data_IF_213532330308
#
_entry.id   IF_213532330308
#
_cell.length_a   1.000
_cell.length_b   1.000
_cell.length_c   1.000
_cell.angle_alpha   90.00
_cell.angle_beta   90.00
_cell.angle_gamma   90.00
#
_symmetry.space_group_name_H-M   'P 1'
#
loop_
_entity.id
_entity.type
_entity.pdbx_description
1 polymer ?
#
# COMPACT_ATOMS: atom_id res chain seq x y z
N UNK A 1 12.39 -6.68 -12.55
CA UNK A 1 12.26 -5.39 -12.40
C UNK A 1 11.08 -5.52 -11.66
N UNK A 2 11.36 -4.96 -10.24
CA UNK A 2 10.04 -4.83 -9.12
C UNK A 2 9.66 -3.45 -8.79
N UNK A 3 8.66 -3.30 -8.40
CA UNK A 3 8.07 -1.95 -8.45
C UNK A 3 7.59 -2.13 -6.52
N UNK A 4 7.39 -0.69 -6.66
CA UNK A 4 6.25 0.34 -5.15
C UNK A 4 5.24 0.51 -5.56
N UNK A 5 4.25 0.27 -5.25
CA UNK A 5 2.69 1.31 -5.28
C UNK A 5 2.85 2.26 -4.33
N UNK A 6 2.31 3.66 -5.08
CA UNK A 6 1.91 4.22 -4.15
C UNK A 6 0.99 5.03 -5.01
N UNK A 7 -0.54 5.38 -3.83
CA UNK A 7 -1.70 6.08 -4.15
C UNK A 7 -2.23 6.89 -2.96
N UNK A 8 -3.96 6.85 -3.28
CA UNK A 8 -4.56 7.36 -2.31
C UNK A 8 -5.75 6.22 -1.98
N UNK A 9 -5.69 6.19 -0.75
CA UNK A 9 -7.07 5.23 -0.16
C UNK A 9 -8.22 5.61 -0.65
N UNK A 10 -8.00 6.21 -2.08
CA UNK A 10 -9.88 6.47 -2.45
C UNK A 10 -10.53 5.22 -2.97
N UNK A 11 -11.66 5.56 -3.26
CA UNK A 11 -12.54 4.65 -3.09
C UNK A 11 -12.26 3.24 -4.38
N UNK A 12 -11.47 3.49 -5.30
CA UNK A 12 -10.98 1.86 -6.18
C UNK A 12 -9.48 1.53 -6.05
N UNK A 13 -8.73 2.44 -5.64
CA UNK A 13 -7.46 2.69 -5.72
C UNK A 13 -6.83 1.05 -4.85
N UNK A 14 -7.36 0.52 -3.56
CA UNK A 14 -7.10 -0.38 -3.21
C UNK A 14 -7.51 -1.52 -3.71
N UNK A 15 -8.65 -1.69 -4.41
CA UNK A 15 -8.89 -2.68 -4.87
C UNK A 15 -8.13 -3.07 -6.51
N UNK A 16 -7.41 -2.12 -6.91
CA UNK A 16 -6.82 -2.31 -8.03
C UNK A 16 -5.32 -3.03 -7.72
N UNK A 17 -4.89 -1.97 -6.76
CA UNK A 17 -3.57 -2.64 -5.91
C UNK A 17 -3.44 -3.66 -5.64
N UNK A 18 -4.94 -4.39 -4.71
CA UNK A 18 -4.57 -6.03 -4.70
C UNK A 18 -4.69 -6.63 -5.46
N UNK A 19 -5.19 -6.23 -6.64
CA UNK A 19 -5.96 -7.07 -7.93
C UNK A 19 -4.21 -7.63 -8.84
N UNK A 20 -3.61 -6.34 -9.05
CA UNK A 20 -1.78 -6.54 -9.26
C UNK A 20 -1.24 -7.24 -8.78
N UNK A 21 -1.07 -6.45 -7.43
CA UNK A 21 0.26 -7.52 -6.68
C UNK A 21 -0.78 -9.19 -6.40
N UNK A 22 -1.96 -9.32 -6.45
CA UNK A 22 -2.56 -10.36 -6.60
C UNK A 22 -1.98 -11.14 -8.11
N UNK A 23 -2.06 -10.69 -9.22
CA UNK A 23 -1.63 -11.22 -10.83
C UNK A 23 -0.05 -11.08 -10.94
N UNK A 24 0.39 -10.06 -9.97
CA UNK A 24 1.81 -10.19 -9.86
C UNK A 24 2.75 -9.97 -8.71
N UNK A 25 2.88 -11.31 -7.80
CA UNK A 25 3.13 -11.62 -6.36
C UNK A 25 4.29 -11.24 -6.59
N UNK A 26 5.32 -11.60 -7.09
CA UNK A 26 7.05 -11.33 -7.18
C UNK A 26 7.58 -10.13 -7.76
N UNK A 27 7.23 -9.46 -7.96
CA UNK A 27 6.69 -7.86 -8.74
C UNK A 27 6.74 -6.46 -7.91
N UNK A 28 5.70 -7.17 -7.05
CA UNK A 28 5.07 -5.88 -5.78
C UNK A 28 5.92 -6.01 -4.83
N UNK A 29 6.35 -5.12 -4.62
CA UNK A 29 7.42 -5.14 -3.49
C UNK A 29 6.93 -4.46 -1.59
N UNK A 30 5.91 -3.32 -2.35
CA UNK A 30 5.10 -2.89 -1.22
C UNK A 30 3.64 -2.37 -2.06
N UNK A 31 2.51 -1.72 -1.22
CA UNK A 31 2.23 -0.96 -1.48
C UNK A 31 1.70 -0.01 -0.38
N UNK A 32 1.68 1.21 -0.78
CA UNK A 32 1.65 2.40 -0.14
C UNK A 32 0.48 3.34 0.16
N UNK A 33 -0.52 3.27 0.94
CA UNK A 33 -1.94 3.85 0.10
C UNK A 33 -2.13 5.30 1.35
N UNK A 34 -1.72 6.45 0.68
CA UNK A 34 -2.19 7.57 1.67
C UNK A 34 -3.32 7.73 2.11
N UNK A 35 -3.99 8.20 3.34
CA UNK A 35 -4.77 8.29 4.01
C UNK A 35 -5.87 9.51 3.58
N UNK A 36 -6.89 9.51 3.02
CA UNK A 36 -7.85 10.62 3.59
C UNK A 36 -9.09 10.67 4.42
N UNK A 37 -9.56 12.35 4.45
CA UNK A 37 -10.29 12.39 5.80
C UNK A 37 -11.76 11.88 5.53
N UNK A 38 -12.00 10.86 5.19
CA UNK A 38 -13.04 10.11 5.05
C UNK A 38 -13.12 8.61 6.11
N UNK A 39 -13.27 8.67 7.79
CA UNK A 39 -13.49 7.68 8.76
C UNK A 39 -13.70 6.28 8.27
N UNK A 40 -15.03 6.04 7.39
CA UNK A 40 -15.59 4.99 6.88
C UNK A 40 -15.06 4.53 5.87
N UNK A 41 -13.99 5.02 5.63
CA UNK A 41 -13.28 4.67 3.89
C UNK A 41 -12.19 3.89 4.64
N UNK A 42 -11.69 4.52 5.44
CA UNK A 42 -10.35 4.23 6.49
C UNK A 42 -10.68 3.05 6.99
N UNK A 43 -11.19 2.61 7.45
CA UNK A 43 -11.65 1.82 8.25
C UNK A 43 -11.60 0.09 7.01
N UNK A 44 -12.88 0.37 6.02
CA UNK A 44 -12.54 -0.79 4.73
C UNK A 44 -11.07 -0.81 3.96
N UNK A 45 -10.54 0.20 3.97
CA UNK A 45 -8.99 0.15 3.81
C UNK A 45 -8.05 -0.52 4.38
N UNK A 46 -7.93 -0.21 5.92
CA UNK A 46 -7.22 -0.87 6.76
C UNK A 46 -7.47 -2.58 7.04
N UNK A 47 -8.79 -2.86 6.89
CA UNK A 47 -9.43 -4.14 6.97
C UNK A 47 -8.82 -4.83 5.62
N UNK A 48 -8.69 -4.19 4.75
CA UNK A 48 -7.94 -4.96 3.16
C UNK A 48 -6.71 -5.44 3.47
N UNK A 49 -5.85 -3.81 4.31
CA UNK A 49 -4.40 -4.15 4.40
C UNK A 49 -4.31 -4.99 5.73
N UNK A 50 -4.91 -5.16 6.16
CA UNK A 50 -5.08 -6.11 7.69
C UNK A 50 -4.94 -7.53 7.19
N UNK A 51 -5.81 -7.78 6.30
CA UNK A 51 -5.67 -9.09 5.59
C UNK A 51 -4.88 -9.70 4.18
N UNK A 52 -3.84 -9.00 4.32
CA UNK A 52 -3.15 -8.44 2.71
C UNK A 52 -1.93 -9.14 3.10
N UNK A 53 -1.70 -10.44 2.42
CA UNK A 53 -0.52 -10.97 3.12
C UNK A 53 0.37 -11.20 1.36
N UNK A 54 0.18 -10.96 0.32
CA UNK A 54 0.80 -11.28 -0.87
C UNK A 54 2.67 -10.14 -0.96
N UNK A 55 2.53 -9.00 -0.04
CA UNK A 55 3.25 -7.66 0.15
C UNK A 55 2.89 -6.68 1.10
N UNK A 56 3.62 -6.41 2.02
CA UNK A 56 3.23 -5.38 2.90
C UNK A 56 2.14 -4.07 2.20
N UNK A 57 1.21 -4.16 2.87
CA UNK A 57 0.23 -2.97 2.38
C UNK A 57 0.06 -1.75 3.78
N UNK A 58 0.33 -1.00 3.72
CA UNK A 58 0.59 0.08 4.31
C UNK A 58 -0.20 1.46 3.85
N UNK A 59 -0.96 1.64 5.12
CA UNK A 59 -2.05 2.97 5.23
C UNK A 59 -1.02 4.00 6.16
N UNK A 60 -0.63 5.04 5.01
CA UNK A 60 0.23 5.83 5.52
C UNK A 60 -0.45 7.63 5.43
N UNK A 61 0.02 8.45 6.45
CA UNK A 61 -0.44 9.29 6.83
C UNK A 61 0.31 10.56 5.73
N UNK A 62 1.58 10.77 6.18
CA UNK A 62 2.50 11.27 5.56
C UNK A 62 3.48 10.59 3.91
N UNK A 63 3.92 10.98 3.45
CA UNK A 63 5.10 10.64 2.08
C UNK A 63 6.03 10.00 3.06
N UNK A 64 6.35 10.53 4.14
CA UNK A 64 7.71 10.05 5.39
C UNK A 64 7.74 9.00 5.68
N UNK A 65 6.43 8.13 6.32
CA UNK A 65 6.00 6.97 6.63
C UNK A 65 6.68 6.02 5.62
N UNK A 66 5.80 6.19 4.08
CA UNK A 66 6.27 5.19 3.16
C UNK A 66 8.04 5.29 2.72
N UNK A 67 8.32 5.96 3.05
CA UNK A 67 10.27 6.07 2.74
C UNK A 67 10.84 5.60 4.15
N UNK A 68 10.96 6.06 4.68
CA UNK A 68 11.00 4.87 6.14
C UNK A 68 10.91 3.47 6.30
N UNK A 69 9.63 3.01 5.88
CA UNK A 69 9.54 1.79 5.87
C UNK A 69 10.37 1.31 4.23
N UNK A 70 10.31 2.05 3.04
CA UNK A 70 11.03 1.59 2.18
C UNK A 70 12.70 1.31 2.12
N UNK A 71 13.29 2.42 3.28
CA UNK A 71 14.46 2.60 3.96
C UNK A 71 15.04 1.49 5.37
N UNK A 72 14.18 1.14 6.15
CA UNK A 72 14.30 -0.13 6.83
C UNK A 72 14.46 -1.78 5.78
N UNK A 73 13.93 -1.51 4.90
CA UNK A 73 13.33 -2.78 4.04
C UNK A 73 14.44 -2.82 3.10
N UNK A 74 15.06 -1.93 2.82
CA UNK A 74 16.77 -1.45 2.05
C UNK A 74 16.17 -1.33 0.23
N UNK A 75 14.93 -0.62 0.12
CA UNK A 75 14.64 -0.77 -1.03
C UNK A 75 15.45 0.62 -2.00
N UNK A 76 15.35 1.79 -1.01
CA UNK A 76 16.01 2.71 -1.61
C UNK A 76 16.76 3.50 -0.43
N UNK A 77 17.98 4.70 -0.33
CA UNK A 77 19.03 4.80 0.08
C UNK A 77 18.21 6.36 0.71
#
# INVERSE_FOLDING_TARGET
>A
MNFILIGDSGEHDVDYYKDVAQQYPDRIMAIYLRSVNHDKKMARVKSIADSFTICPMLLVQESKEAVIHAREMGWII
#
